data_IF_168811899458
#
_entry.id   IF_168811899458
#
_cell.length_a   1.000
_cell.length_b   1.000
_cell.length_c   1.000
_cell.angle_alpha   90.00
_cell.angle_beta   90.00
_cell.angle_gamma   90.00
#
_symmetry.space_group_name_H-M   'P 1'
#
loop_
_entity.id
_entity.type
_entity.pdbx_description
1 polymer ?
#
# COMPACT_ATOMS: atom_id res chain seq x y z
N UNK A 1 4.08 -1.86 -1.30
CA UNK A 1 4.76 -2.52 -2.38
C UNK A 1 4.25 -3.12 -3.31
N UNK A 2 4.22 -3.15 -4.75
CA UNK A 2 3.67 -4.00 -5.94
C UNK A 2 4.03 -5.23 -5.87
N UNK A 3 2.68 -6.29 -6.24
CA UNK A 3 3.54 -7.81 -6.57
C UNK A 3 3.66 -7.84 -7.74
N UNK A 4 4.76 -8.35 -8.74
CA UNK A 4 4.79 -8.72 -9.83
C UNK A 4 4.35 -10.07 -10.66
N UNK A 5 3.21 -9.73 -11.36
CA UNK A 5 3.18 -9.11 -12.38
C UNK A 5 2.10 -7.70 -11.75
N UNK A 6 2.95 -6.74 -12.01
CA UNK A 6 1.55 -5.49 -11.39
C UNK A 6 0.25 -5.53 -11.99
N UNK A 7 0.35 -5.30 -13.32
CA UNK A 7 -1.23 -5.33 -13.89
C UNK A 7 -1.51 -6.76 -13.32
N UNK A 8 -1.83 -8.11 -13.37
CA UNK A 8 -2.29 -9.31 -12.82
C UNK A 8 -2.30 -9.17 -11.41
N UNK A 9 -1.60 -8.54 -10.29
CA UNK A 9 -1.71 -8.66 -8.80
C UNK A 9 -3.14 -7.46 -8.31
N UNK A 10 -3.70 -7.96 -7.60
CA UNK A 10 -4.57 -7.32 -7.12
C UNK A 10 -4.41 -6.97 -5.46
N UNK A 11 -3.43 -7.26 -4.72
CA UNK A 11 -2.55 -6.28 -4.06
C UNK A 11 -1.62 -5.58 -3.91
N UNK A 12 -1.82 -4.61 -3.49
CA UNK A 12 -0.79 -3.92 -2.60
C UNK A 12 -0.25 -3.82 -1.29
N UNK A 13 0.93 -3.94 -0.96
CA UNK A 13 1.05 -3.57 0.23
C UNK A 13 1.00 -2.24 0.64
N UNK A 14 0.96 -1.22 1.87
CA UNK A 14 1.32 0.17 2.29
C UNK A 14 1.67 0.30 3.59
N UNK A 15 3.05 -0.08 3.61
CA UNK A 15 3.83 0.51 4.72
C UNK A 15 4.02 1.72 5.62
N UNK A 16 3.42 1.27 6.62
CA UNK A 16 3.30 2.90 7.64
C UNK A 16 4.23 2.77 8.41
N UNK A 17 4.91 3.63 8.44
CA UNK A 17 6.34 3.78 9.42
C UNK A 17 5.51 4.91 10.51
N UNK A 18 6.59 5.05 11.73
CA UNK A 18 5.64 6.20 12.98
C UNK A 18 6.05 7.77 12.35
N UNK A 19 6.49 7.84 11.41
CA UNK A 19 6.84 8.73 10.52
C UNK A 19 5.62 9.40 9.63
N UNK A 20 4.69 8.50 8.91
CA UNK A 20 3.81 8.70 8.11
C UNK A 20 3.07 9.17 9.06
N UNK A 21 2.60 10.29 8.15
CA UNK A 21 1.11 11.02 8.82
C UNK A 21 -0.08 10.14 7.95
N UNK A 22 -1.35 10.39 9.24
CA UNK A 22 -2.75 9.70 8.65
C UNK A 22 -2.78 10.00 7.32
N UNK A 23 -2.88 11.37 7.16
CA UNK A 23 -3.33 11.88 6.10
C UNK A 23 -2.25 11.54 4.55
N UNK A 24 -1.32 11.14 4.68
CA UNK A 24 -0.18 10.66 3.72
C UNK A 24 -1.07 8.77 2.99
N UNK A 25 -1.37 8.54 4.36
CA UNK A 25 -1.60 6.97 4.34
C UNK A 25 -2.56 6.48 3.81
N UNK A 26 -3.89 7.77 3.83
CA UNK A 26 -5.15 7.58 3.47
C UNK A 26 -5.10 8.02 1.83
N UNK A 27 -4.28 8.97 1.29
CA UNK A 27 -3.92 9.77 -0.10
C UNK A 27 -3.70 8.30 -0.30
N UNK A 28 -2.43 7.15 -0.14
CA UNK A 28 -2.01 6.57 -1.09
C UNK A 28 -2.94 5.30 -0.90
N UNK A 29 -3.76 4.58 0.22
CA UNK A 29 -4.74 3.82 0.05
C UNK A 29 -6.26 4.14 -1.16
N UNK A 30 -6.78 5.77 -1.04
CA UNK A 30 -7.61 5.77 -1.64
C UNK A 30 -6.47 5.89 -3.46
N UNK A 31 -5.50 6.44 -3.25
CA UNK A 31 -4.58 5.77 -4.82
C UNK A 31 -4.81 4.25 -4.80
N UNK A 32 -4.66 3.60 -4.21
CA UNK A 32 -4.60 1.74 -4.44
C UNK A 32 -5.56 1.87 -5.30
N UNK A 33 -6.75 2.43 -4.36
CA UNK A 33 -8.24 2.38 -4.67
C UNK A 33 -8.63 2.60 -6.47
N UNK A 34 -7.97 3.64 -7.06
CA UNK A 34 -8.37 4.47 -8.15
C UNK A 34 -7.68 3.18 -9.39
N UNK A 35 -6.79 2.54 -8.68
CA UNK A 35 -6.13 1.44 -9.68
C UNK A 35 -6.54 0.38 -9.78
N UNK A 36 -7.60 -0.17 -9.27
CA UNK A 36 -8.59 -1.17 -9.00
C UNK A 36 -7.94 -2.21 -7.96
N UNK A 37 -6.85 -1.85 -7.26
CA UNK A 37 -6.06 -2.96 -6.57
C UNK A 37 -6.87 -2.63 -4.62
N UNK A 38 -6.20 -3.71 -4.63
CA UNK A 38 -6.12 -3.55 -3.23
C UNK A 38 -5.63 -3.55 -2.02
N UNK A 39 -5.42 -2.11 -1.41
CA UNK A 39 -4.51 -2.22 -0.27
C UNK A 39 -5.04 -2.61 1.07
N UNK A 40 -3.48 -3.77 1.19
CA UNK A 40 -2.95 -3.92 2.49
C UNK A 40 -2.57 -3.04 4.05
N UNK A 41 -3.20 -2.74 4.99
CA UNK A 41 -1.93 -1.95 5.71
C UNK A 41 -0.83 -2.51 6.40
N UNK A 42 0.56 -2.60 6.48
CA UNK A 42 1.27 -3.58 7.13
C UNK A 42 2.13 -2.44 7.95
N UNK A 43 2.62 -3.07 9.20
CA UNK A 43 3.92 -2.33 9.45
C UNK A 43 5.29 -2.95 9.08
N UNK A 44 6.36 -1.65 9.12
CA UNK A 44 7.36 -1.72 9.28
C UNK A 44 7.98 -2.39 9.55
N UNK A 45 8.68 -3.51 9.19
CA UNK A 45 8.93 -4.98 9.26
C UNK A 45 10.05 -5.19 8.64
N UNK A 46 11.19 -6.21 8.68
CA UNK A 46 11.87 -6.92 8.08
C UNK A 46 11.89 -7.82 6.82
N UNK A 47 11.61 -7.83 5.70
CA UNK A 47 10.47 -8.56 4.44
C UNK A 47 9.05 -7.86 4.08
N UNK A 48 8.96 -6.53 4.58
CA UNK A 48 7.68 -5.49 4.31
C UNK A 48 8.10 -4.08 4.30
#
# INVERSE_FOLDING_TARGET
>A
HFFNPVPRSCLVEIIKTPMTSQKTFESLVDFCKTLGKHPVSCKDTPGF
#
